data_IF_262954788349
#
_entry.id   IF_262954788349
#
_cell.length_a   1.000
_cell.length_b   1.000
_cell.length_c   1.000
_cell.angle_alpha   90.00
_cell.angle_beta   90.00
_cell.angle_gamma   90.00
#
_symmetry.space_group_name_H-M   'P 1'
#
loop_
_entity.id
_entity.type
_entity.pdbx_description
1 polymer ?
#
# COMPACT_ATOMS: atom_id res chain seq x y z
N UNK A 1 13.23 -62.51 -3.58
CA UNK A 1 12.74 -61.37 -2.86
C UNK A 1 13.91 -60.72 -2.33
N UNK A 2 14.87 -61.12 -1.62
CA UNK A 2 15.28 -59.76 -0.66
C UNK A 2 16.33 -59.43 -1.79
N UNK A 3 16.86 -59.41 -3.46
CA UNK A 3 17.10 -58.63 -4.20
C UNK A 3 16.54 -57.95 -4.91
N UNK A 4 15.55 -57.83 -4.85
CA UNK A 4 14.25 -56.68 -5.14
C UNK A 4 14.36 -55.78 -4.03
N UNK A 5 14.32 -56.22 -3.06
CA UNK A 5 14.28 -55.08 -1.74
C UNK A 5 15.26 -53.99 -1.61
N UNK A 6 16.57 -54.81 -1.97
CA UNK A 6 17.91 -54.21 -2.39
C UNK A 6 17.96 -52.76 -3.63
N UNK A 7 17.50 -53.72 -4.44
CA UNK A 7 17.62 -52.55 -5.64
C UNK A 7 16.54 -51.48 -5.44
N UNK A 8 15.52 -51.40 -4.91
CA UNK A 8 14.78 -50.29 -4.50
C UNK A 8 15.14 -49.39 -3.17
N UNK A 9 15.80 -49.72 -2.26
CA UNK A 9 16.27 -49.39 -1.26
C UNK A 9 17.84 -47.96 -1.86
N UNK A 10 18.66 -48.88 -3.30
CA UNK A 10 19.61 -47.95 -3.40
C UNK A 10 18.91 -47.09 -4.59
N UNK A 11 18.09 -47.99 -5.24
CA UNK A 11 17.39 -46.66 -6.34
C UNK A 11 16.71 -45.38 -5.74
N UNK A 12 16.18 -45.63 -4.29
CA UNK A 12 15.45 -44.60 -3.02
C UNK A 12 16.58 -43.75 -2.72
N UNK A 13 17.23 -44.04 -2.13
CA UNK A 13 18.87 -43.36 -1.73
C UNK A 13 19.26 -42.64 -2.70
N UNK A 14 19.55 -43.08 -3.67
CA UNK A 14 20.11 -42.19 -5.25
C UNK A 14 19.27 -41.09 -4.96
N UNK A 15 17.80 -41.22 -5.72
CA UNK A 15 17.02 -40.01 -6.05
C UNK A 15 17.15 -39.16 -4.98
N UNK A 16 16.98 -39.41 -3.41
CA UNK A 16 17.15 -38.94 -2.72
C UNK A 16 18.18 -37.50 -2.42
N UNK A 17 19.31 -38.41 -2.95
CA UNK A 17 20.45 -37.54 -2.70
C UNK A 17 21.18 -36.95 -3.74
N UNK A 18 20.34 -37.05 -5.11
CA UNK A 18 20.00 -36.25 -5.75
C UNK A 18 19.06 -34.88 -5.91
N UNK A 19 17.99 -35.43 -5.24
CA UNK A 19 16.92 -33.85 -4.82
C UNK A 19 17.44 -33.14 -3.88
N UNK A 20 18.49 -33.70 -2.86
CA UNK A 20 19.30 -33.12 -1.89
C UNK A 20 20.07 -31.98 -2.34
N UNK A 21 20.77 -32.56 -3.33
CA UNK A 21 21.76 -31.74 -4.30
C UNK A 21 21.20 -30.84 -4.94
N UNK A 22 20.32 -31.28 -5.53
CA UNK A 22 19.57 -30.00 -6.32
C UNK A 22 19.18 -28.87 -5.38
N UNK A 23 18.42 -29.37 -4.56
CA UNK A 23 17.98 -28.09 -3.65
C UNK A 23 18.99 -27.49 -2.74
N UNK A 24 20.53 -28.06 -2.67
CA UNK A 24 21.07 -27.44 -1.97
C UNK A 24 22.20 -26.39 -2.86
N UNK A 25 22.18 -26.44 -3.55
CA UNK A 25 23.03 -26.07 -5.10
C UNK A 25 22.16 -25.17 -5.92
N UNK A 26 20.51 -25.08 -5.54
CA UNK A 26 19.79 -24.13 -6.34
C UNK A 26 19.83 -22.91 -6.35
N UNK A 27 20.28 -22.10 -6.92
CA UNK A 27 20.70 -20.92 -7.26
C UNK A 27 19.66 -20.03 -5.85
N UNK A 28 19.92 -19.72 -5.16
CA UNK A 28 19.10 -18.41 -4.24
C UNK A 28 17.84 -17.88 -4.91
N UNK A 29 16.56 -17.90 -4.45
CA UNK A 29 15.86 -17.39 -5.30
C UNK A 29 16.02 -15.69 -5.44
N UNK A 30 16.11 -15.25 -6.41
CA UNK A 30 16.25 -13.52 -6.13
C UNK A 30 15.39 -13.31 -5.11
N UNK A 31 15.31 -12.39 -4.13
CA UNK A 31 14.61 -11.55 -3.27
C UNK A 31 14.07 -10.34 -4.10
N UNK A 32 13.16 -10.49 -4.97
CA UNK A 32 12.55 -9.36 -5.54
C UNK A 32 12.28 -8.14 -4.50
N UNK A 33 13.20 -7.10 -4.43
CA UNK A 33 12.90 -5.72 -3.62
C UNK A 33 11.50 -5.01 -4.03
N UNK A 34 10.72 -5.36 -3.77
CA UNK A 34 9.58 -4.19 -4.32
C UNK A 34 9.68 -3.30 -3.42
N UNK A 35 9.03 -1.77 -3.97
CA UNK A 35 9.51 -0.60 -2.97
C UNK A 35 8.64 -0.85 -1.58
N UNK A 36 8.32 -2.39 -1.25
CA UNK A 36 7.85 -2.58 0.57
C UNK A 36 8.22 -3.14 1.17
N UNK A 37 9.02 -3.48 1.89
CA UNK A 37 9.13 -4.91 2.78
C UNK A 37 8.59 -4.98 4.32
N UNK A 38 8.30 -5.97 4.37
CA UNK A 38 7.83 -6.20 5.93
C UNK A 38 8.32 -7.39 6.60
N UNK A 39 8.56 -6.91 7.75
CA UNK A 39 9.45 -7.67 9.17
C UNK A 39 9.11 -7.50 10.13
N UNK A 40 8.04 -9.07 10.94
CA UNK A 40 7.43 -8.69 12.19
C UNK A 40 6.10 -7.59 12.30
N UNK A 41 6.45 -6.80 12.95
CA UNK A 41 5.64 -5.77 13.74
C UNK A 41 6.08 -4.54 12.87
N UNK A 42 6.61 -4.64 11.43
CA UNK A 42 7.20 -3.38 10.95
C UNK A 42 7.08 -3.79 9.61
N UNK A 43 6.56 -2.66 8.76
CA UNK A 43 6.40 -2.27 7.69
C UNK A 43 7.48 -1.42 7.18
N UNK A 44 8.06 -1.49 5.76
CA UNK A 44 8.53 -0.43 5.38
C UNK A 44 8.04 0.06 4.00
N UNK A 45 8.11 1.23 3.65
CA UNK A 45 8.10 1.66 2.13
C UNK A 45 9.03 2.56 1.59
N UNK A 46 8.99 2.74 0.67
CA UNK A 46 9.67 3.79 -0.12
C UNK A 46 8.62 4.49 -1.47
N UNK A 47 8.77 6.00 -1.90
CA UNK A 47 8.12 6.56 -2.53
C UNK A 47 8.66 8.02 -3.10
N UNK A 48 8.41 8.67 -4.24
CA UNK A 48 9.40 10.19 -4.26
C UNK A 48 8.20 11.05 -3.60
N UNK A 49 9.34 12.30 -2.73
CA UNK A 49 8.71 13.14 -1.95
C UNK A 49 9.31 14.88 -2.75
N UNK A 50 8.91 15.34 -2.89
CA UNK A 50 9.26 17.01 -3.40
C UNK A 50 9.14 17.31 -2.16
N UNK A 51 10.62 17.93 -1.70
CA UNK A 51 10.79 18.76 -0.23
C UNK A 51 11.12 19.97 -1.02
N UNK A 52 11.65 20.13 -2.24
CA UNK A 52 12.43 20.92 -2.93
C UNK A 52 11.87 21.15 -4.59
N UNK A 53 11.00 21.91 -4.96
CA UNK A 53 11.02 21.75 -6.19
C UNK A 53 11.63 21.60 -7.69
N UNK A 54 12.61 22.04 -6.84
CA UNK A 54 14.06 21.75 -7.99
C UNK A 54 14.83 20.67 -7.92
N UNK A 55 14.38 19.41 -6.38
CA UNK A 55 14.96 18.36 -6.24
C UNK A 55 14.08 17.52 -5.67
N UNK A 56 13.68 16.28 -6.25
CA UNK A 56 12.88 15.11 -5.96
C UNK A 56 13.88 14.45 -4.95
N UNK A 57 13.63 13.90 -3.93
CA UNK A 57 14.10 13.10 -2.82
C UNK A 57 12.86 11.54 -2.77
N UNK A 58 13.66 11.23 -1.90
CA UNK A 58 13.10 9.49 -1.76
C UNK A 58 12.67 9.60 -0.62
N UNK A 59 11.23 9.40 -0.42
CA UNK A 59 10.84 9.04 1.49
C UNK A 59 10.78 7.66 2.00
N UNK A 60 11.10 7.59 2.86
CA UNK A 60 10.73 6.38 3.69
C UNK A 60 9.99 6.60 4.52
N UNK A 61 9.11 5.59 4.69
CA UNK A 61 7.59 5.17 5.50
C UNK A 61 8.47 4.03 6.01
N UNK A 62 8.19 3.98 7.73
CA UNK A 62 7.93 2.85 8.54
C UNK A 62 6.56 2.94 9.37
N UNK A 63 6.23 1.90 9.30
CA UNK A 63 4.73 1.78 9.86
C UNK A 63 5.39 1.23 11.09
N UNK A 64 5.42 1.17 12.74
CA UNK A 64 5.70 0.33 13.59
C UNK A 64 4.15 0.25 13.98
N UNK A 65 3.44 -1.21 13.95
CA UNK A 65 2.63 -1.65 15.25
C UNK A 65 2.90 -1.43 16.44
N UNK A 66 3.80 -1.99 17.04
CA UNK A 66 3.97 -2.15 18.34
C UNK A 66 3.80 -0.97 19.03
N UNK A 67 4.13 0.53 18.14
CA UNK A 67 4.13 1.80 18.70
C UNK A 67 2.69 2.16 18.09
N UNK A 68 2.36 1.87 17.31
CA UNK A 68 1.09 2.27 16.44
C UNK A 68 1.13 3.72 16.31
N UNK A 69 2.38 3.66 15.54
CA UNK A 69 2.92 4.63 15.07
C UNK A 69 3.37 4.77 13.09
N UNK A 70 3.20 5.77 12.51
CA UNK A 70 3.56 5.90 11.17
C UNK A 70 4.40 6.97 11.65
N UNK A 71 6.04 6.18 10.87
CA UNK A 71 6.62 7.55 10.76
C UNK A 71 7.43 7.55 9.01
N UNK A 72 7.69 8.72 9.41
CA UNK A 72 7.99 9.30 7.92
C UNK A 72 9.40 10.10 7.59
N UNK A 73 10.44 9.82 6.53
CA UNK A 73 11.77 10.87 7.08
C UNK A 73 11.72 10.49 4.95
N UNK A 74 13.21 11.21 4.82
CA UNK A 74 13.43 11.84 3.58
C UNK A 74 14.82 11.63 3.61
N UNK A 75 15.25 11.15 2.35
CA UNK A 75 16.57 11.32 1.97
C UNK A 75 17.68 12.80 1.98
N UNK A 76 18.36 13.42 2.67
CA UNK A 76 18.87 14.68 1.93
C UNK A 76 19.92 14.12 1.24
N UNK A 77 19.97 14.28 -0.24
CA UNK A 77 20.54 14.27 -1.00
C UNK A 77 22.10 15.25 -0.86
N UNK A 78 22.19 16.28 -0.62
CA UNK A 78 23.39 17.35 -0.60
C UNK A 78 23.70 16.48 0.91
N UNK A 79 23.66 15.75 1.85
CA UNK A 79 23.93 15.50 3.04
C UNK A 79 24.26 13.54 2.52
N UNK A 80 23.71 13.42 1.95
CA UNK A 80 23.64 11.71 1.67
C UNK A 80 22.99 11.01 3.30
N UNK A 81 21.94 11.30 3.75
CA UNK A 81 21.61 11.16 4.94
C UNK A 81 20.31 11.23 5.41
N UNK A 82 19.79 10.49 5.75
CA UNK A 82 18.20 10.58 7.05
C UNK A 82 18.14 11.76 7.73
N UNK A 83 16.89 12.87 7.58
CA UNK A 83 16.68 13.88 8.32
C UNK A 83 15.59 14.25 9.21
N UNK A 84 15.41 13.53 9.94
CA UNK A 84 14.34 13.74 11.21
C UNK A 84 13.66 12.59 11.04
N UNK A 85 12.60 12.73 11.54
CA UNK A 85 11.17 12.00 11.64
C UNK A 85 10.16 12.57 11.91
N UNK A 86 9.19 12.50 10.97
CA UNK A 86 7.70 13.20 11.31
C UNK A 86 7.11 11.86 11.39
N UNK A 87 6.45 11.88 12.70
CA UNK A 87 5.53 11.07 12.99
C UNK A 87 3.77 11.19 12.99
N UNK A 88 3.41 9.97 12.85
CA UNK A 88 1.64 9.84 13.23
C UNK A 88 0.88 8.82 13.70
N UNK A 89 0.27 9.71 15.22
CA UNK A 89 -0.29 8.48 15.59
C UNK A 89 -1.42 7.56 14.88
N UNK A 90 -1.47 6.59 15.04
CA UNK A 90 -2.73 5.70 14.22
C UNK A 90 -3.31 5.32 14.94
N UNK A 91 -3.23 5.43 16.51
CA UNK A 91 -4.71 5.23 17.35
C UNK A 91 -5.48 6.17 17.08
N UNK A 92 -5.17 7.59 17.46
CA UNK A 92 -5.75 8.52 17.25
C UNK A 92 -6.56 8.88 15.52
N UNK A 93 -5.44 8.47 14.91
CA UNK A 93 -5.67 8.72 13.48
C UNK A 93 -6.71 8.00 12.72
N UNK A 94 -6.68 6.70 13.49
CA UNK A 94 -7.73 5.74 13.34
C UNK A 94 -8.86 5.25 13.96
N UNK A 95 -9.17 6.37 15.00
CA UNK A 95 -10.03 6.25 16.15
C UNK A 95 -9.80 4.18 16.68
N UNK A 96 -8.68 3.89 16.88
CA UNK A 96 -8.45 2.90 17.64
C UNK A 96 -8.78 2.44 18.79
N UNK A 97 -9.46 1.61 18.77
CA UNK A 97 -9.66 1.30 20.82
C UNK A 97 -8.17 0.09 21.56
N UNK A 98 -8.10 0.93 22.93
CA UNK A 98 -6.64 0.55 23.10
C UNK A 98 -6.41 -0.91 23.11
N UNK A 99 -5.24 -1.47 23.19
CA UNK A 99 -5.54 -3.06 23.06
C UNK A 99 -6.10 -3.68 21.84
N UNK A 100 -6.46 -2.69 20.82
CA UNK A 100 -7.40 -3.53 19.43
C UNK A 100 -6.27 -4.70 18.54
N UNK A 101 -6.66 -5.40 18.19
CA UNK A 101 -6.19 -6.14 17.44
C UNK A 101 -6.29 -5.76 16.12
N UNK A 102 -5.24 -4.99 15.53
CA UNK A 102 -5.18 -4.24 14.42
C UNK A 102 -4.04 -4.60 13.34
N UNK A 103 -4.85 -4.94 12.10
CA UNK A 103 -3.76 -5.12 11.03
C UNK A 103 -3.25 -4.26 9.83
N UNK A 104 -2.59 -4.06 9.39
CA UNK A 104 -2.35 -2.99 8.82
C UNK A 104 -1.45 -3.41 7.65
N UNK A 105 -2.00 -2.86 6.19
CA UNK A 105 -1.34 -3.01 5.53
C UNK A 105 -1.03 -1.84 4.67
N UNK A 106 0.12 -1.60 3.74
CA UNK A 106 1.14 -0.29 3.19
C UNK A 106 1.50 -0.46 2.03
N UNK A 107 0.95 0.59 1.47
CA UNK A 107 1.82 0.63 0.13
C UNK A 107 2.16 2.22 -0.40
N UNK A 108 2.71 2.45 -1.30
CA UNK A 108 3.52 3.64 -1.73
C UNK A 108 2.61 3.67 -3.66
N UNK A 109 2.06 4.80 -4.20
CA UNK A 109 1.59 4.94 -5.62
C UNK A 109 2.33 6.45 -6.02
N UNK A 110 2.46 6.47 -7.25
CA UNK A 110 2.97 7.90 -7.54
C UNK A 110 1.22 8.44 -8.01
N UNK A 111 1.15 9.67 -7.18
CA UNK A 111 0.41 10.70 -7.61
C UNK A 111 0.58 11.68 -8.97
N UNK A 112 1.53 12.28 -8.49
CA UNK A 112 2.12 13.08 -9.69
C UNK A 112 3.87 12.37 -10.36
N UNK A 113 4.62 13.46 -11.05
CA UNK A 113 6.01 13.19 -11.34
C UNK A 113 6.73 13.92 -9.48
N UNK A 114 7.39 13.12 -8.81
CA UNK A 114 8.05 13.82 -7.55
C UNK A 114 7.48 13.26 -6.46
N UNK A 115 5.93 13.12 -6.31
CA UNK A 115 5.12 13.01 -4.90
C UNK A 115 4.36 11.65 -5.59
N UNK A 116 4.60 10.82 -4.13
CA UNK A 116 3.78 9.45 -4.00
C UNK A 116 2.76 9.93 -2.67
N UNK A 117 1.36 8.73 -2.77
CA UNK A 117 1.05 8.64 -1.88
C UNK A 117 1.33 7.52 -1.23
N UNK A 118 1.07 7.47 0.33
CA UNK A 118 1.44 6.10 1.13
C UNK A 118 -0.32 5.94 1.10
N UNK A 119 -0.76 4.89 1.23
CA UNK A 119 -1.94 4.19 1.23
C UNK A 119 -1.86 3.50 2.82
N UNK A 120 -2.68 3.50 3.51
CA UNK A 120 -2.69 2.23 4.64
C UNK A 120 -3.78 2.04 4.82
N UNK A 121 -4.11 0.79 4.56
CA UNK A 121 -5.83 0.26 5.64
C UNK A 121 -5.37 -0.59 6.40
N UNK A 122 -6.29 -0.18 7.17
CA UNK A 122 -6.52 -0.94 8.56
C UNK A 122 -7.88 -2.17 8.20
N UNK A 123 -7.06 -3.13 8.19
CA UNK A 123 -7.86 -4.20 7.92
C UNK A 123 -9.13 -4.75 9.05
N UNK A 124 -8.86 -4.76 10.11
CA UNK A 124 -9.80 -5.24 11.11
C UNK A 124 -11.07 -4.61 11.07
N UNK A 125 -10.93 -3.19 10.96
CA UNK A 125 -11.52 -2.06 11.06
C UNK A 125 -12.43 -1.81 9.42
N UNK A 126 -11.82 -1.91 8.31
CA UNK A 126 -11.77 -1.84 7.53
C UNK A 126 -11.81 -0.64 7.27
N UNK A 127 -10.48 0.67 7.81
CA UNK A 127 -10.65 2.21 7.31
C UNK A 127 -9.30 2.05 7.04
N UNK A 128 -9.28 2.90 5.63
CA UNK A 128 -8.19 3.44 4.77
C UNK A 128 -7.83 4.98 4.52
N UNK A 129 -6.51 5.44 5.00
CA UNK A 129 -6.05 6.21 4.79
C UNK A 129 -5.07 6.85 3.68
N UNK A 130 -5.32 8.11 3.47
CA UNK A 130 -4.29 8.20 2.02
C UNK A 130 -3.36 9.33 2.85
N UNK A 131 -2.36 9.06 2.41
CA UNK A 131 -0.65 10.36 3.26
C UNK A 131 0.04 10.56 1.97
N UNK A 132 0.09 12.01 2.50
CA UNK A 132 1.66 12.27 1.46
C UNK A 132 2.22 12.68 2.60
N UNK A 133 3.95 12.88 2.50
CA UNK A 133 4.92 13.45 2.77
C UNK A 133 5.38 14.69 2.36
N UNK A 134 5.68 15.84 2.66
CA UNK A 134 6.28 17.01 2.53
C UNK A 134 6.94 18.05 3.16
N UNK A 135 7.38 18.96 2.72
CA UNK A 135 8.25 19.73 3.89
C UNK A 135 7.51 19.80 5.18
N UNK A 136 8.41 20.20 5.96
CA UNK A 136 7.71 20.56 7.68
C UNK A 136 6.96 22.17 8.08
N UNK A 137 6.89 22.48 8.86
CA UNK A 137 6.77 23.62 9.12
C UNK A 137 7.94 24.55 9.17
N UNK A 138 7.65 25.71 8.53
CA UNK A 138 8.36 27.00 8.50
C UNK A 138 9.95 26.22 7.56
N UNK A 139 9.46 25.06 6.87
CA UNK A 139 10.25 24.11 5.56
C UNK A 139 11.33 23.66 6.49
N UNK A 140 11.12 23.35 7.24
CA UNK A 140 12.21 22.20 8.72
C UNK A 140 11.62 20.96 8.31
N UNK A 141 13.05 20.03 8.24
CA UNK A 141 12.40 18.97 8.23
C UNK A 141 11.19 17.86 7.26
N UNK A 142 10.29 17.35 7.56
CA UNK A 142 9.28 16.55 6.76
C UNK A 142 7.93 16.51 7.97
N UNK A 143 7.17 16.64 6.92
CA UNK A 143 5.52 16.19 7.67
C UNK A 143 4.91 15.42 6.89
N UNK A 144 3.79 14.82 7.52
CA UNK A 144 2.87 13.68 6.81
C UNK A 144 1.66 14.17 7.38
N UNK A 145 0.88 14.04 5.69
CA UNK A 145 -0.46 14.83 5.81
C UNK A 145 -1.24 13.99 5.73
N UNK A 146 -2.49 13.79 6.59
CA UNK A 146 -3.73 13.02 5.69
C UNK A 146 -4.44 13.90 5.01
N UNK A 147 -4.63 13.19 2.88
CA UNK A 147 -5.37 13.59 2.32
C UNK A 147 -6.98 13.18 2.57
N UNK A 148 -7.11 11.99 3.00
CA UNK A 148 -8.44 10.98 3.11
C UNK A 148 -8.22 9.90 3.98
N UNK A 149 -9.84 9.66 4.66
CA UNK A 149 -9.50 8.63 5.87
C UNK A 149 -11.13 8.14 5.15
N UNK A 150 -11.34 6.90 4.55
CA UNK A 150 -12.61 6.06 4.47
C UNK A 150 -12.60 4.49 4.56
N UNK A 151 -14.16 4.24 4.34
CA UNK A 151 -13.91 2.77 4.74
C UNK A 151 -14.24 1.99 3.70
N UNK A 152 -13.20 1.04 3.96
CA UNK A 152 -13.80 0.03 2.65
C UNK A 152 -14.53 -1.53 3.20
N UNK A 153 -14.96 -1.41 4.17
CA UNK A 153 -16.03 -2.68 5.06
C UNK A 153 -17.13 -1.34 5.66
N UNK A 154 -18.39 -1.72 5.30
CA UNK A 154 -19.33 -1.08 5.98
C UNK A 154 -19.46 -1.77 7.25
N UNK A 155 -19.71 -1.08 8.88
CA UNK A 155 -20.32 -1.68 9.66
C UNK A 155 -21.13 -2.26 9.11
N UNK A 156 -21.92 -3.95 9.36
CA UNK A 156 -22.48 -5.18 9.43
C UNK A 156 -24.10 -3.99 9.63
N UNK A 157 -25.58 -3.89 9.21
CA UNK A 157 -26.59 -3.41 9.16
C UNK A 157 -26.43 -1.61 8.26
N UNK A 158 -25.18 -0.78 8.00
CA UNK A 158 -25.08 0.26 7.30
C UNK A 158 -25.55 -0.01 5.63
N UNK A 159 -26.49 0.73 5.12
CA UNK A 159 -26.97 0.22 3.90
C UNK A 159 -26.14 0.93 2.80
N UNK A 160 -25.74 0.02 1.88
CA UNK A 160 -24.51 0.70 1.40
C UNK A 160 -24.79 1.90 0.56
N UNK A 161 -23.94 2.65 0.96
CA UNK A 161 -23.92 4.53 0.69
C UNK A 161 -24.30 4.41 -1.41
N UNK A 162 -25.63 4.37 -1.95
CA UNK A 162 -25.70 4.55 -2.80
C UNK A 162 -24.71 4.70 -4.07
N UNK A 163 -23.83 4.41 -4.96
CA UNK A 163 -23.55 4.56 -6.16
C UNK A 163 -24.73 5.95 -6.54
N UNK A 164 -23.87 6.97 -7.27
CA UNK A 164 -24.81 7.94 -7.79
C UNK A 164 -25.42 7.53 -8.45
N UNK A 165 -26.99 7.57 -8.45
CA UNK A 165 -28.21 6.51 -9.29
C UNK A 165 -27.53 6.83 -10.97
N UNK A 166 -27.89 5.41 -11.49
CA UNK A 166 -27.98 5.70 -12.66
C UNK A 166 -29.53 5.72 -12.54
N UNK A 167 -29.98 6.59 -12.62
CA UNK A 167 -31.15 6.36 -12.63
C UNK A 167 -32.53 5.91 -13.76
N UNK A 168 -33.22 5.14 -13.75
CA UNK A 168 -33.60 4.67 -14.48
C UNK A 168 -33.82 5.23 -15.78
N UNK A 169 -33.38 4.80 -16.93
CA UNK A 169 -33.26 5.28 -18.78
C UNK A 169 -34.80 6.09 -18.51
N UNK A 170 -34.55 7.04 -18.45
CA UNK A 170 -35.83 8.32 -19.06
C UNK A 170 -36.28 8.18 -20.27
N UNK A 171 -37.04 6.95 -20.95
CA UNK A 171 -37.30 6.66 -22.60
C UNK A 171 -37.70 8.24 -23.02
N UNK A 172 -36.53 7.76 -23.82
CA UNK A 172 -36.58 8.87 -25.11
C UNK A 172 -38.28 8.91 -25.50
N UNK A 173 -38.57 10.69 -25.96
CA UNK A 173 -39.57 10.85 -26.18
C UNK A 173 -39.36 11.02 -27.74
N UNK A 174 -40.29 10.38 -28.78
CA UNK A 174 -39.60 11.11 -30.04
C UNK A 174 -40.02 12.19 -30.38
N UNK A 175 -39.14 12.87 -31.08
CA UNK A 175 -39.24 14.32 -31.34
C UNK A 175 -40.32 14.79 -31.94
N UNK A 176 -41.00 15.70 -31.61
CA UNK A 176 -42.00 16.67 -32.10
C UNK A 176 -41.31 17.37 -33.47
N UNK A 177 -41.49 17.32 -34.64
CA UNK A 177 -40.87 17.94 -35.60
C UNK A 177 -41.23 19.88 -35.39
N UNK A 178 -40.09 20.22 -35.54
CA UNK A 178 -40.13 21.88 -36.28
C UNK A 178 -40.47 22.45 -37.16
N UNK A 179 -41.74 23.42 -37.62
CA UNK A 179 -42.26 23.71 -38.18
C UNK A 179 -41.25 24.63 -38.68
N UNK A 180 -41.22 25.35 -40.13
CA UNK A 180 -40.82 26.43 -40.32
C UNK A 180 -40.99 27.50 -40.20
N UNK A 181 -40.86 28.95 -39.17
CA UNK A 181 -41.63 29.67 -39.30
C UNK A 181 -41.62 30.57 -40.99
N UNK A 182 -42.46 30.84 -41.40
CA UNK A 182 -42.87 32.09 -42.74
C UNK A 182 -42.94 33.31 -41.80
N UNK A 183 -42.35 34.18 -42.34
CA UNK A 183 -42.19 35.71 -42.42
C UNK A 183 -42.59 36.45 -43.16
N UNK A 184 -43.66 37.46 -42.92
CA UNK A 184 -44.15 38.61 -44.04
C UNK A 184 -43.26 39.51 -43.94
#
# INVERSE_FOLDING_TARGET
>A
MRTLVQAGVVAAAGAAGVAAALFFFAPPRQAGAASNDRYQDMIMATGAVTVNPKVQTDGVWLLDYKAGKLLGTVIDRNQGKIVGWAEVDLATEFGLQARADVHFMMTTGYITQGQSALYLAETTTGQFGVFTMGPGQNNVGVAIRRHDMTKFRQAAGQPAAGLPGGGPAQPAAPGGAILPQIQP
#
